data_IF_261929331468
#
_entry.id   IF_261929331468
#
_cell.length_a   1.000
_cell.length_b   1.000
_cell.length_c   1.000
_cell.angle_alpha   90.00
_cell.angle_beta   90.00
_cell.angle_gamma   90.00
#
_symmetry.space_group_name_H-M   'P 1'
#
loop_
_entity.id
_entity.type
_entity.pdbx_description
1 polymer ?
#
# COMPACT_ATOMS: atom_id res chain seq x y z
N UNK A 1 -29.05 -84.96 -34.94
CA UNK A 1 -28.81 -85.77 -34.10
C UNK A 1 -29.18 -85.96 -32.80
N UNK A 2 -29.91 -86.32 -31.86
CA UNK A 2 -31.25 -86.81 -32.21
C UNK A 2 -31.98 -86.47 -30.61
N UNK A 3 -32.89 -86.28 -30.51
CA UNK A 3 -33.91 -86.24 -29.45
C UNK A 3 -33.71 -88.12 -28.80
N UNK A 4 -34.84 -88.96 -28.03
CA UNK A 4 -35.81 -87.97 -27.78
C UNK A 4 -36.11 -88.08 -25.81
N UNK A 5 -37.57 -87.52 -25.49
CA UNK A 5 -38.29 -87.88 -24.30
C UNK A 5 -38.57 -89.56 -23.89
N UNK A 6 -39.38 -89.74 -22.85
CA UNK A 6 -40.63 -89.63 -22.52
C UNK A 6 -40.90 -89.65 -21.08
N UNK A 7 -42.15 -89.15 -20.92
CA UNK A 7 -42.88 -89.24 -19.49
C UNK A 7 -43.63 -90.65 -19.71
N UNK A 8 -44.63 -91.37 -18.88
CA UNK A 8 -45.76 -90.30 -18.20
C UNK A 8 -45.79 -90.79 -16.82
N UNK A 9 -46.96 -90.15 -16.00
CA UNK A 9 -48.58 -90.45 -15.91
C UNK A 9 -48.76 -90.36 -13.96
N UNK A 10 -49.55 -89.92 -13.61
CA UNK A 10 -50.65 -90.04 -13.19
C UNK A 10 -51.25 -91.53 -12.45
N UNK A 11 -51.90 -91.31 -11.03
CA UNK A 11 -53.08 -91.36 -10.96
C UNK A 11 -53.20 -90.59 -9.32
N UNK A 12 -54.45 -89.67 -9.19
CA UNK A 12 -55.85 -89.75 -8.33
C UNK A 12 -56.24 -90.36 -8.07
N UNK A 13 -56.72 -91.47 -6.75
CA UNK A 13 -57.69 -90.55 -6.40
C UNK A 13 -58.42 -89.82 -4.38
N UNK A 14 -59.49 -89.07 -4.55
CA UNK A 14 -59.78 -88.95 -3.57
C UNK A 14 -61.02 -90.01 -2.78
N UNK A 15 -61.77 -89.84 -1.46
CA UNK A 15 -62.41 -88.75 -0.72
C UNK A 15 -62.73 -89.03 0.45
N UNK A 16 -63.10 -88.00 1.12
CA UNK A 16 -63.86 -87.96 2.63
C UNK A 16 -63.34 -87.58 4.09
N UNK A 17 -64.02 -86.86 4.40
CA UNK A 17 -64.89 -86.25 5.62
C UNK A 17 -63.99 -86.10 6.91
N UNK A 18 -64.85 -84.90 7.48
CA UNK A 18 -65.24 -84.42 9.19
C UNK A 18 -63.82 -84.36 9.76
N UNK A 19 -63.86 -83.36 10.30
CA UNK A 19 -65.00 -82.44 11.57
C UNK A 19 -64.64 -81.09 11.87
N UNK A 20 -65.25 -80.34 12.07
CA UNK A 20 -65.25 -78.77 12.88
C UNK A 20 -64.46 -79.17 14.23
N UNK A 21 -63.82 -78.34 14.56
CA UNK A 21 -62.98 -77.72 15.68
C UNK A 21 -62.05 -77.03 15.92
N UNK A 22 -61.72 -75.98 15.25
CA UNK A 22 -59.94 -75.30 15.63
C UNK A 22 -60.55 -74.01 15.43
N UNK A 23 -61.64 -72.86 15.10
CA UNK A 23 -61.65 -72.03 15.16
C UNK A 23 -61.20 -70.41 16.35
N UNK A 24 -60.78 -71.38 16.66
CA UNK A 24 -60.03 -70.11 18.72
C UNK A 24 -58.34 -69.89 18.80
N UNK A 25 -57.58 -70.90 18.02
CA UNK A 25 -55.93 -70.99 18.64
C UNK A 25 -55.67 -70.07 16.85
N UNK A 26 -56.65 -69.58 15.61
CA UNK A 26 -55.63 -68.60 14.90
C UNK A 26 -56.16 -67.39 14.76
N UNK A 27 -57.11 -66.77 15.58
CA UNK A 27 -56.56 -65.16 16.12
C UNK A 27 -55.75 -64.62 17.26
N UNK A 28 -55.08 -65.49 17.93
CA UNK A 28 -53.98 -65.20 18.47
C UNK A 28 -52.54 -65.54 17.90
N UNK A 29 -52.74 -66.46 17.03
CA UNK A 29 -51.47 -66.54 16.46
C UNK A 29 -51.34 -65.09 15.05
N UNK A 30 -52.23 -64.72 14.77
CA UNK A 30 -52.52 -63.53 13.92
C UNK A 30 -52.27 -62.18 14.29
N UNK A 31 -52.46 -61.87 15.86
CA UNK A 31 -52.03 -60.92 16.61
C UNK A 31 -50.56 -60.90 17.12
N UNK A 32 -50.14 -61.83 16.78
CA UNK A 32 -49.06 -62.30 17.80
C UNK A 32 -47.97 -61.72 16.26
N UNK A 33 -48.30 -62.45 15.26
CA UNK A 33 -47.35 -62.10 13.68
C UNK A 33 -47.81 -60.54 13.44
N UNK A 34 -49.01 -60.10 13.90
CA UNK A 34 -49.29 -58.66 13.55
C UNK A 34 -47.69 -58.03 14.28
N UNK A 35 -47.92 -58.48 15.36
CA UNK A 35 -47.10 -57.06 16.78
C UNK A 35 -45.65 -57.23 16.38
N UNK A 36 -45.49 -58.62 15.93
CA UNK A 36 -43.97 -59.09 15.37
C UNK A 36 -43.04 -58.60 14.52
N UNK A 37 -44.58 -58.41 13.54
CA UNK A 37 -44.28 -57.41 11.97
C UNK A 37 -43.77 -56.19 12.14
N UNK A 38 -45.17 -55.53 12.85
CA UNK A 38 -44.78 -54.00 13.29
C UNK A 38 -43.74 -53.96 13.98
N UNK A 39 -43.20 -54.61 14.98
CA UNK A 39 -41.68 -54.52 15.83
C UNK A 39 -40.68 -54.45 14.67
N UNK A 40 -40.57 -55.39 13.95
CA UNK A 40 -39.66 -55.50 12.84
C UNK A 40 -39.80 -54.53 11.96
N UNK A 41 -40.83 -53.73 11.35
CA UNK A 41 -40.97 -52.99 10.66
C UNK A 41 -40.37 -51.86 11.38
N UNK A 42 -40.22 -51.32 12.64
CA UNK A 42 -40.22 -50.16 13.45
C UNK A 42 -38.79 -50.38 13.52
N UNK A 43 -38.27 -51.55 13.58
CA UNK A 43 -36.84 -51.65 14.32
C UNK A 43 -35.84 -51.44 12.79
N UNK A 44 -36.62 -52.15 11.62
CA UNK A 44 -35.89 -51.53 10.05
C UNK A 44 -35.81 -50.19 10.00
N UNK A 45 -36.85 -49.53 10.38
CA UNK A 45 -37.02 -47.95 9.59
C UNK A 45 -36.52 -47.69 11.00
N UNK A 46 -36.09 -47.97 12.16
CA UNK A 46 -35.13 -47.54 13.02
C UNK A 46 -33.61 -47.32 12.53
N UNK A 47 -33.05 -48.50 12.01
CA UNK A 47 -32.30 -49.33 11.86
C UNK A 47 -31.94 -48.06 10.25
N UNK A 48 -32.54 -48.07 9.94
CA UNK A 48 -32.11 -47.36 8.06
C UNK A 48 -32.30 -45.76 8.22
N UNK A 49 -33.11 -45.01 9.76
CA UNK A 49 -32.43 -43.80 9.73
C UNK A 49 -31.00 -44.01 10.24
N UNK A 50 -30.74 -44.67 11.07
CA UNK A 50 -29.25 -44.65 11.74
C UNK A 50 -28.04 -44.45 10.41
N UNK A 51 -28.75 -45.46 9.71
CA UNK A 51 -27.97 -45.80 8.41
C UNK A 51 -27.67 -44.62 7.82
N UNK A 52 -28.86 -43.95 7.52
CA UNK A 52 -29.07 -42.76 6.79
C UNK A 52 -28.16 -41.34 7.61
N UNK A 53 -28.19 -41.49 8.77
CA UNK A 53 -27.45 -40.53 9.82
C UNK A 53 -26.37 -40.57 9.37
N UNK A 54 -25.62 -41.41 9.93
CA UNK A 54 -24.47 -42.32 9.42
C UNK A 54 -23.55 -42.20 7.92
N UNK A 55 -24.52 -42.07 7.40
CA UNK A 55 -23.74 -41.85 5.78
C UNK A 55 -24.19 -40.36 5.71
N UNK A 56 -25.03 -39.55 6.07
CA UNK A 56 -25.58 -37.88 6.48
C UNK A 56 -23.68 -37.71 6.61
N UNK A 57 -23.84 -38.08 8.19
CA UNK A 57 -22.39 -37.80 8.32
C UNK A 57 -21.19 -37.99 7.94
N UNK A 58 -20.74 -39.20 7.22
CA UNK A 58 -19.70 -39.73 6.09
C UNK A 58 -20.16 -38.81 5.13
N UNK A 59 -20.79 -38.49 4.73
CA UNK A 59 -21.08 -37.59 3.45
C UNK A 59 -20.50 -35.88 3.63
N UNK A 60 -20.47 -35.66 5.25
CA UNK A 60 -20.02 -33.78 5.40
C UNK A 60 -18.80 -34.19 4.87
N UNK A 61 -18.60 -32.91 3.87
CA UNK A 61 -18.01 -32.84 3.25
C UNK A 61 -16.41 -32.36 4.23
N UNK A 62 -15.74 -33.12 3.92
CA UNK A 62 -14.16 -32.05 4.37
C UNK A 62 -14.23 -31.08 4.78
N UNK A 63 -14.00 -30.09 5.77
CA UNK A 63 -14.06 -28.52 5.45
C UNK A 63 -12.71 -28.40 4.63
N UNK A 64 -12.87 -28.30 3.28
CA UNK A 64 -12.00 -27.72 2.28
C UNK A 64 -10.90 -26.71 2.63
N UNK A 65 -9.76 -27.54 3.02
CA UNK A 65 -8.58 -26.07 2.99
C UNK A 65 -8.21 -25.78 1.82
N UNK A 66 -8.08 -24.44 1.86
CA UNK A 66 -7.93 -23.29 0.92
C UNK A 66 -6.24 -23.75 1.06
N UNK A 67 -5.44 -23.86 0.13
CA UNK A 67 -4.09 -23.78 -0.89
C UNK A 67 -3.95 -23.01 -1.43
N UNK A 68 -2.21 -22.01 -1.16
CA UNK A 68 -2.35 -20.39 -2.09
C UNK A 68 -0.45 -21.00 -1.66
N UNK A 69 -0.47 -20.39 -2.79
CA UNK A 69 1.40 -20.41 -3.16
C UNK A 69 1.61 -18.59 -2.49
N UNK A 70 2.68 -18.26 -1.76
CA UNK A 70 3.07 -16.91 -1.09
C UNK A 70 4.65 -16.50 -1.15
N UNK A 71 5.08 -15.37 -0.80
CA UNK A 71 6.17 -15.23 -0.62
C UNK A 71 6.25 -14.47 0.81
N UNK A 72 7.34 -15.09 1.22
CA UNK A 72 7.71 -14.05 2.51
C UNK A 72 8.46 -12.04 2.32
N UNK A 73 7.50 -11.22 2.87
CA UNK A 73 7.81 -9.83 2.35
C UNK A 73 7.36 -9.41 3.74
N UNK A 74 8.30 -7.81 3.89
CA UNK A 74 7.73 -7.36 5.03
C UNK A 74 6.01 -6.56 4.65
N UNK A 75 5.28 -6.75 5.77
CA UNK A 75 4.16 -6.30 5.79
C UNK A 75 3.54 -5.15 4.99
N UNK A 76 4.24 -3.86 5.39
CA UNK A 76 4.94 -2.91 4.84
C UNK A 76 5.19 -2.72 3.48
N UNK A 77 5.39 -1.59 2.96
CA UNK A 77 5.81 -1.48 1.35
C UNK A 77 7.18 -1.59 1.62
N UNK A 78 7.78 -2.54 0.66
CA UNK A 78 9.07 -2.74 0.06
C UNK A 78 9.27 -1.64 -1.06
N UNK A 79 10.33 -0.59 -0.73
CA UNK A 79 10.82 0.43 -1.55
C UNK A 79 11.97 0.58 -2.25
N UNK A 80 11.55 0.91 -3.44
CA UNK A 80 12.75 0.97 -4.29
C UNK A 80 13.34 2.78 -4.49
N UNK A 81 14.44 2.61 -3.99
CA UNK A 81 14.81 3.96 -3.71
C UNK A 81 16.09 4.55 -4.93
N UNK A 82 15.65 5.10 -5.79
CA UNK A 82 15.78 5.65 -7.13
C UNK A 82 16.57 7.04 -7.28
N UNK A 83 17.09 7.29 -8.24
CA UNK A 83 17.28 8.77 -8.57
C UNK A 83 16.20 9.69 -8.54
N UNK A 84 16.41 10.99 -7.71
CA UNK A 84 15.33 11.97 -8.45
C UNK A 84 15.11 12.40 -10.02
N UNK A 85 14.20 12.38 -10.92
CA UNK A 85 14.46 13.10 -12.27
C UNK A 85 15.03 14.10 -12.87
N UNK A 86 15.64 14.75 -12.07
CA UNK A 86 16.42 15.90 -12.85
C UNK A 86 18.21 15.44 -12.52
N UNK A 87 18.16 14.03 -12.07
CA UNK A 87 19.36 13.22 -11.91
C UNK A 87 19.34 12.18 -12.16
N UNK A 88 18.42 11.67 -13.40
CA UNK A 88 18.53 10.18 -14.16
C UNK A 88 19.48 10.02 -15.02
N UNK A 89 20.20 10.70 -15.37
CA UNK A 89 21.37 10.99 -16.26
C UNK A 89 22.78 10.45 -14.64
N UNK A 90 22.87 10.94 -13.74
CA UNK A 90 23.77 10.45 -13.09
C UNK A 90 24.38 9.19 -12.82
N UNK A 91 25.20 9.00 -12.32
CA UNK A 91 25.96 7.60 -11.74
C UNK A 91 26.11 7.58 -10.52
N UNK A 92 26.21 6.51 -9.98
CA UNK A 92 26.49 6.65 -8.33
C UNK A 92 28.55 6.08 -8.02
N UNK A 93 28.08 7.47 -6.93
CA UNK A 93 29.40 8.16 -6.48
C UNK A 93 30.22 7.11 -5.65
N UNK A 94 29.09 7.10 -4.60
CA UNK A 94 29.79 6.22 -3.59
C UNK A 94 28.42 5.86 -3.24
N UNK A 95 28.73 4.20 -2.47
CA UNK A 95 27.50 3.16 -1.56
C UNK A 95 27.95 3.69 -0.70
N UNK A 96 27.30 3.58 0.44
CA UNK A 96 27.41 3.87 1.88
C UNK A 96 26.80 2.91 2.63
N UNK A 97 26.33 1.97 2.31
CA UNK A 97 25.49 0.33 2.91
C UNK A 97 25.68 -0.61 1.88
N UNK A 98 25.16 -1.80 2.98
CA UNK A 98 25.60 -3.02 2.27
C UNK A 98 24.14 -3.58 2.22
N UNK A 99 24.24 -4.80 1.84
CA UNK A 99 23.07 -5.73 1.94
C UNK A 99 22.76 -6.04 3.19
N UNK A 100 21.66 -6.51 3.72
CA UNK A 100 21.09 -6.55 5.28
C UNK A 100 21.59 -5.65 6.40
N UNK A 101 22.11 -4.66 5.54
CA UNK A 101 22.53 -3.14 6.83
C UNK A 101 20.86 -2.66 6.78
N UNK A 102 20.85 -2.28 8.80
CA UNK A 102 19.25 -1.45 9.41
C UNK A 102 19.94 -0.24 8.80
N UNK A 103 19.40 0.90 8.70
CA UNK A 103 19.29 2.14 8.07
C UNK A 103 18.13 2.73 9.04
N UNK A 104 18.42 4.21 9.61
CA UNK A 104 17.46 4.76 10.22
C UNK A 104 17.08 5.98 9.02
N UNK A 105 16.13 6.36 9.44
CA UNK A 105 15.60 7.58 8.87
C UNK A 105 16.13 8.55 8.54
N UNK A 106 16.13 9.17 7.31
CA UNK A 106 17.20 10.26 6.85
C UNK A 106 18.19 9.76 6.75
N UNK A 107 19.34 8.46 6.75
CA UNK A 107 20.62 8.45 6.73
C UNK A 107 20.81 8.28 4.78
N UNK A 108 22.12 8.43 4.40
CA UNK A 108 22.52 8.94 3.51
C UNK A 108 23.05 7.42 3.53
N UNK A 109 22.33 6.70 1.90
CA UNK A 109 22.60 5.38 1.67
C UNK A 109 23.94 5.83 0.43
N UNK A 110 23.38 6.58 -0.36
CA UNK A 110 24.03 6.89 -1.95
C UNK A 110 24.46 7.87 -1.81
N UNK A 111 25.62 8.02 -2.41
CA UNK A 111 25.77 9.78 -2.69
C UNK A 111 26.33 9.67 -4.42
N UNK A 112 25.76 10.71 -5.05
CA UNK A 112 25.78 10.73 -6.84
C UNK A 112 27.11 11.10 -7.02
N UNK A 113 27.76 10.91 -8.57
CA UNK A 113 29.05 11.25 -8.86
C UNK A 113 28.92 13.32 -9.17
N UNK A 114 27.23 13.77 -9.22
CA UNK A 114 27.12 15.02 -9.52
C UNK A 114 27.22 16.06 -8.30
N UNK A 115 27.46 15.38 -7.42
CA UNK A 115 27.56 15.84 -5.93
C UNK A 115 28.57 17.22 -6.18
N UNK A 116 29.98 16.90 -6.10
CA UNK A 116 30.92 17.73 -5.94
C UNK A 116 30.65 18.76 -7.14
N UNK A 117 30.19 19.14 -8.42
CA UNK A 117 29.83 19.54 -9.19
C UNK A 117 28.86 20.79 -8.50
N UNK A 118 27.50 20.42 -8.17
CA UNK A 118 26.57 20.79 -7.65
C UNK A 118 27.02 21.51 -6.06
N UNK A 119 28.01 21.24 -5.39
CA UNK A 119 28.50 21.89 -4.34
C UNK A 119 29.51 22.83 -4.84
N UNK A 120 30.01 23.19 -5.74
CA UNK A 120 30.47 24.52 -6.76
C UNK A 120 29.58 25.43 -7.28
N UNK A 121 28.36 24.85 -7.52
CA UNK A 121 27.27 25.19 -7.96
C UNK A 121 26.46 26.73 -7.06
N UNK A 122 26.48 26.15 -5.78
CA UNK A 122 26.14 25.95 -4.71
C UNK A 122 27.36 27.11 -3.95
N UNK A 123 28.60 27.02 -3.82
CA UNK A 123 29.49 27.94 -3.79
C UNK A 123 29.70 29.37 -4.76
N UNK A 124 29.50 29.21 -6.10
CA UNK A 124 29.17 29.99 -6.61
C UNK A 124 28.13 31.25 -6.85
N UNK A 125 26.73 30.56 -6.37
CA UNK A 125 25.66 31.10 -6.57
C UNK A 125 25.88 32.02 -4.87
N UNK A 126 26.48 31.33 -3.59
CA UNK A 126 26.59 32.24 -2.79
C UNK A 126 27.23 33.45 -2.74
N UNK A 127 28.32 33.39 -3.73
CA UNK A 127 29.27 34.60 -3.55
C UNK A 127 28.50 35.22 -4.48
N UNK A 128 27.74 35.00 -5.64
CA UNK A 128 26.77 35.93 -6.40
C UNK A 128 25.88 36.80 -5.19
N UNK A 129 25.39 36.25 -4.05
CA UNK A 129 24.43 36.38 -2.93
C UNK A 129 24.98 37.46 -2.31
N UNK A 130 26.52 37.48 -2.27
CA UNK A 130 27.37 38.01 -1.25
C UNK A 130 27.28 39.20 -2.13
N UNK A 131 27.84 39.63 -3.61
CA UNK A 131 27.92 40.86 -4.18
C UNK A 131 26.96 41.64 -4.60
N UNK A 132 25.59 41.07 -3.99
CA UNK A 132 24.13 41.59 -4.55
C UNK A 132 24.12 42.47 -2.91
N UNK A 133 24.55 41.63 -1.90
CA UNK A 133 24.46 41.80 -0.70
C UNK A 133 25.45 43.44 -0.73
N UNK A 134 26.60 43.51 -0.98
CA UNK A 134 27.60 44.76 -0.72
C UNK A 134 27.05 45.20 -2.03
N UNK A 135 26.30 45.15 -2.91
CA UNK A 135 26.01 46.35 -3.77
C UNK A 135 24.72 47.25 -3.15
N UNK A 136 23.72 46.47 -2.49
CA UNK A 136 23.14 47.12 -2.13
C UNK A 136 23.43 47.66 -0.68
N UNK A 137 24.09 47.19 -0.04
CA UNK A 137 24.94 48.20 1.09
C UNK A 137 25.49 49.71 0.88
N UNK A 138 25.94 49.46 -0.45
CA UNK A 138 26.64 50.68 -0.98
C UNK A 138 26.11 51.59 -1.18
N UNK A 139 24.89 51.49 -1.80
CA UNK A 139 23.48 52.08 -2.35
C UNK A 139 22.95 53.26 -0.88
N UNK A 140 22.84 52.09 -0.01
CA UNK A 140 22.53 52.91 1.36
C UNK A 140 23.46 53.98 1.96
N UNK A 141 24.68 53.63 1.61
CA UNK A 141 25.44 54.85 1.65
C UNK A 141 25.35 56.19 0.77
N UNK A 142 24.91 55.69 -0.69
CA UNK A 142 24.66 56.78 -1.51
C UNK A 142 23.24 57.50 -0.82
N UNK A 143 22.39 57.09 -0.45
CA UNK A 143 21.21 57.22 0.06
C UNK A 143 21.01 57.68 1.59
N UNK A 144 22.16 58.07 2.42
CA UNK A 144 22.46 58.39 3.54
C UNK A 144 23.16 59.37 3.03
N UNK A 145 24.14 60.14 2.13
CA UNK A 145 24.34 61.30 1.40
C UNK A 145 23.42 61.93 1.11
N UNK A 146 22.32 61.88 -0.14
CA UNK A 146 21.57 62.37 -0.49
C UNK A 146 20.90 63.06 0.80
N UNK A 147 19.89 62.38 1.74
CA UNK A 147 19.55 62.42 2.70
C UNK A 147 20.36 63.74 3.34
N UNK A 148 21.60 63.91 3.45
CA UNK A 148 22.18 64.87 4.09
C UNK A 148 22.14 66.03 3.36
N UNK A 149 21.93 66.12 2.35
CA UNK A 149 22.46 67.28 0.74
C UNK A 149 21.46 67.62 1.44
N UNK A 150 19.97 67.01 1.04
CA UNK A 150 18.71 67.45 1.33
C UNK A 150 18.68 68.22 2.16
N UNK A 151 18.88 67.59 3.32
CA UNK A 151 18.66 68.27 4.86
C UNK A 151 19.38 69.59 4.74
N UNK A 152 20.23 69.68 3.72
CA UNK A 152 21.43 71.07 4.11
C UNK A 152 20.56 72.37 3.12
N UNK A 153 19.51 71.38 2.12
CA UNK A 153 19.03 72.20 0.90
C UNK A 153 17.61 72.81 1.31
N UNK A 154 17.19 71.78 2.51
CA UNK A 154 15.92 72.50 3.12
C UNK A 154 16.18 73.39 4.01
N UNK A 155 17.37 73.43 4.83
CA UNK A 155 17.98 74.50 5.81
C UNK A 155 17.96 75.45 5.16
N UNK A 156 18.78 75.79 3.74
CA UNK A 156 19.30 76.82 3.18
C UNK A 156 17.54 77.98 2.81
N UNK A 157 16.89 77.06 1.96
CA UNK A 157 15.70 77.03 1.50
C UNK A 157 14.50 77.97 2.39
N UNK A 158 14.47 77.41 3.18
CA UNK A 158 14.26 78.02 4.53
C UNK A 158 14.23 79.26 5.05
N UNK A 159 15.81 79.39 5.26
CA UNK A 159 16.69 81.26 5.78
C UNK A 159 16.25 81.75 4.72
N UNK A 160 16.59 81.80 3.16
CA UNK A 160 16.43 82.54 2.24
C UNK A 160 14.53 82.96 2.00
N UNK A 161 13.94 81.97 1.90
CA UNK A 161 12.74 82.61 2.26
C UNK A 161 12.07 83.49 2.85
N UNK A 162 13.01 83.25 4.45
CA UNK A 162 12.58 84.36 5.48
C UNK A 162 13.46 85.80 5.06
N UNK A 163 14.39 85.63 4.82
CA UNK A 163 15.35 86.80 4.31
C UNK A 163 14.42 87.81 2.83
N UNK A 164 14.01 86.60 2.08
CA UNK A 164 13.39 87.46 1.21
C UNK A 164 11.98 88.22 1.35
N UNK A 165 11.28 87.49 2.46
CA UNK A 165 9.57 87.93 3.50
C UNK A 165 10.60 89.19 3.91
N UNK A 166 11.64 89.17 4.50
CA UNK A 166 12.18 90.55 5.10
C UNK A 166 12.91 91.90 4.44
N UNK A 167 12.65 91.43 2.97
CA UNK A 167 13.33 92.58 1.88
C UNK A 167 15.00 92.26 1.97
N UNK A 168 15.86 91.26 2.57
CA UNK A 168 17.01 91.30 2.75
C UNK A 168 17.80 90.29 1.09
N UNK A 169 17.05 89.78 0.38
CA UNK A 169 17.28 88.88 -0.65
C UNK A 169 16.91 89.17 -1.46
N UNK A 170 17.07 88.50 -3.19
CA UNK A 170 16.03 88.87 -4.50
C UNK A 170 15.11 87.66 -4.30
N UNK A 171 14.30 87.42 -5.31
CA UNK A 171 13.38 86.58 -5.79
C UNK A 171 14.26 85.92 -6.64
N UNK A 172 15.26 85.89 -7.33
CA UNK A 172 15.77 84.96 -8.44
C UNK A 172 16.21 83.86 -7.16
N UNK A 173 17.57 84.59 -6.08
CA UNK A 173 18.59 83.67 -5.03
C UNK A 173 17.28 82.46 -4.37
N UNK A 174 16.34 83.34 -3.87
CA UNK A 174 15.34 82.17 -3.35
C UNK A 174 14.63 81.06 -4.20
N UNK A 175 14.42 81.50 -5.39
CA UNK A 175 13.91 80.31 -6.56
C UNK A 175 14.95 79.85 -6.52
N UNK A 176 16.18 80.07 -6.83
CA UNK A 176 17.53 79.41 -7.48
C UNK A 176 17.95 78.30 -5.89
N UNK A 177 16.94 78.56 -4.39
CA UNK A 177 17.26 77.45 -3.50
C UNK A 177 15.94 76.58 -3.63
N UNK A 178 15.04 77.14 -4.16
CA UNK A 178 13.66 75.78 -4.17
C UNK A 178 14.27 74.74 -5.26
N UNK A 179 14.83 75.19 -6.49
CA UNK A 179 15.33 74.45 -7.67
C UNK A 179 16.17 72.89 -7.22
N UNK A 180 17.45 74.03 -6.08
CA UNK A 180 18.02 73.16 -5.76
C UNK A 180 17.80 72.04 -4.53
N UNK A 181 16.93 72.55 -3.87
CA UNK A 181 16.22 71.51 -2.87
C UNK A 181 15.18 70.54 -3.73
N UNK A 182 14.47 70.81 -5.02
CA UNK A 182 13.60 69.92 -5.11
C UNK A 182 14.73 68.90 -6.88
N UNK A 183 15.75 69.68 -6.73
CA UNK A 183 16.57 68.20 -7.76
C UNK A 183 17.47 67.70 -6.55
N UNK A 184 17.56 67.84 -5.39
CA UNK A 184 18.19 67.26 -4.77
C UNK A 184 17.27 66.16 -3.97
N UNK A 185 15.99 66.76 -4.08
CA UNK A 185 14.90 65.48 -3.63
C UNK A 185 15.03 64.62 -4.33
N UNK A 186 14.66 64.79 -6.01
CA UNK A 186 14.41 64.05 -6.93
C UNK A 186 15.98 63.16 -7.13
N UNK A 187 16.93 63.16 -6.73
CA UNK A 187 18.13 62.60 -6.50
C UNK A 187 17.83 61.63 -5.58
N UNK A 188 17.53 61.94 -4.23
CA UNK A 188 17.07 60.82 -3.15
C UNK A 188 15.94 60.10 -3.83
N UNK A 189 14.88 60.28 -4.47
CA UNK A 189 13.85 59.23 -4.64
C UNK A 189 14.57 58.53 -5.70
N UNK A 190 15.09 58.84 -7.05
CA UNK A 190 16.10 58.14 -7.23
C UNK A 190 16.86 57.19 -6.93
N UNK A 191 17.72 57.27 -6.07
CA UNK A 191 18.74 56.70 -4.76
C UNK A 191 17.74 55.62 -4.69
N UNK A 192 16.21 55.87 -4.08
CA UNK A 192 15.90 54.92 -3.59
C UNK A 192 15.22 54.00 -4.23
N UNK A 193 14.67 54.21 -5.39
CA UNK A 193 14.25 53.20 -6.57
C UNK A 193 15.73 52.63 -6.64
N UNK A 194 16.61 53.20 -7.26
CA UNK A 194 17.73 51.88 -7.67
C UNK A 194 18.05 50.63 -6.03
N UNK A 195 17.70 51.71 -4.98
CA UNK A 195 17.81 50.48 -3.93
C UNK A 195 16.94 49.56 -3.94
N UNK A 196 16.15 49.85 -4.52
CA UNK A 196 14.63 48.62 -4.09
C UNK A 196 14.91 47.66 -5.85
N UNK A 197 15.01 48.28 -6.82
CA UNK A 197 15.69 47.57 -7.35
C UNK A 197 16.59 46.51 -7.17
N UNK A 198 18.16 47.40 -6.46
CA UNK A 198 19.10 45.91 -5.81
C UNK A 198 18.53 44.46 -4.77
N UNK A 199 17.71 45.39 -4.18
CA UNK A 199 16.77 44.58 -3.13
C UNK A 199 15.85 43.62 -3.93
N UNK A 200 15.11 43.45 -5.06
CA UNK A 200 15.02 42.72 -5.96
C UNK A 200 16.07 41.96 -6.08
N UNK A 201 16.99 42.28 -7.00
CA UNK A 201 18.39 41.52 -7.13
C UNK A 201 18.62 40.81 -6.59
N UNK A 202 19.01 41.27 -5.29
CA UNK A 202 19.47 40.02 -4.02
C UNK A 202 18.18 39.65 -3.56
N UNK A 203 16.96 39.56 -3.62
CA UNK A 203 16.30 38.17 -3.39
C UNK A 203 15.99 37.10 -4.68
N UNK A 204 16.52 37.89 -5.86
CA UNK A 204 16.33 36.42 -7.01
C UNK A 204 17.94 36.03 -6.77
N UNK A 205 19.02 36.21 -6.36
CA UNK A 205 20.16 35.75 -5.94
C UNK A 205 19.74 34.40 -5.12
N UNK A 206 19.17 35.14 -3.79
CA UNK A 206 18.86 34.33 -3.19
C UNK A 206 17.92 33.10 -3.09
N UNK A 207 16.78 33.03 -3.78
CA UNK A 207 16.07 32.23 -4.74
C UNK A 207 17.02 31.53 -5.48
N UNK A 208 17.89 31.77 -6.26
CA UNK A 208 18.75 30.56 -7.24
C UNK A 208 19.93 30.30 -6.25
N UNK A 209 20.11 30.60 -4.91
CA UNK A 209 21.51 29.49 -3.98
C UNK A 209 20.40 28.74 -3.80
N UNK A 210 18.88 28.92 -3.42
CA UNK A 210 18.53 27.71 -2.66
C UNK A 210 17.47 27.22 -4.08
N UNK A 211 17.71 27.61 -4.81
CA UNK A 211 17.36 25.96 -5.97
C UNK A 211 18.79 25.37 -5.98
N UNK A 212 20.16 25.88 -6.09
CA UNK A 212 20.70 24.69 -5.99
C UNK A 212 21.49 24.43 -5.11
N UNK A 213 20.90 24.63 -3.75
CA UNK A 213 20.93 23.62 -2.38
C UNK A 213 20.11 22.63 -2.64
N UNK A 214 18.80 22.93 -3.33
CA UNK A 214 17.83 21.96 -3.00
C UNK A 214 18.23 20.90 -4.29
N UNK A 215 19.02 21.19 -5.21
CA UNK A 215 19.47 20.22 -6.13
C UNK A 215 21.08 19.24 -5.75
N UNK A 216 21.33 19.88 -4.94
CA UNK A 216 22.42 19.86 -3.69
C UNK A 216 22.09 18.32 -3.15
N UNK A 217 20.94 18.90 -2.30
CA UNK A 217 20.79 17.50 -1.40
C UNK A 217 19.79 16.44 -2.18
N UNK A 218 19.08 16.66 -3.11
CA UNK A 218 18.53 15.67 -3.94
C UNK A 218 20.16 14.44 -4.69
N UNK A 219 21.04 15.25 -4.59
CA UNK A 219 22.88 13.64 -4.93
C UNK A 219 22.89 13.26 -3.62
N UNK A 220 22.08 13.55 -2.39
CA UNK A 220 22.15 12.68 -1.19
C UNK A 220 21.29 11.16 -1.06
N UNK A 221 21.28 10.48 -1.69
CA UNK A 221 20.13 9.74 -1.34
C UNK A 221 19.90 9.15 -0.17
N UNK A 222 18.74 9.22 0.71
CA UNK A 222 18.46 8.85 1.78
C UNK A 222 17.27 8.22 2.09
N UNK A 223 17.28 7.67 2.88
CA UNK A 223 16.20 6.40 3.68
C UNK A 223 15.00 7.29 4.17
N UNK A 224 13.92 7.20 3.24
CA UNK A 224 12.52 7.51 3.31
C UNK A 224 12.34 7.37 5.06
N UNK A 225 12.37 6.22 5.67
CA UNK A 225 11.96 5.66 6.97
C UNK A 225 13.27 4.31 7.27
N UNK A 226 13.04 3.57 8.35
CA UNK A 226 14.01 3.09 9.09
C UNK A 226 13.61 1.65 8.66
N UNK A 227 14.63 0.80 8.46
CA UNK A 227 14.80 -0.37 7.82
C UNK A 227 15.69 -1.22 7.19
N UNK A 228 15.35 -2.00 6.71
CA UNK A 228 16.77 -2.73 6.50
C UNK A 228 16.90 -2.80 4.82
N UNK A 229 18.47 -2.84 4.08
CA UNK A 229 18.63 -2.83 2.67
C UNK A 229 18.48 -4.50 2.23
N UNK A 230 17.53 -4.72 1.72
CA UNK A 230 17.09 -5.98 0.96
C UNK A 230 17.75 -6.51 -0.24
N UNK A 231 17.97 -5.50 -1.20
CA UNK A 231 19.01 -5.63 -2.21
C UNK A 231 19.74 -4.20 -3.04
N UNK A 232 20.50 -4.19 -3.42
CA UNK A 232 21.72 -3.36 -4.27
C UNK A 232 21.49 -3.75 -5.32
N UNK A 233 21.02 -2.85 -6.49
CA UNK A 233 20.64 -2.60 -8.12
C UNK A 233 21.93 -2.11 -8.40
N UNK A 234 22.24 -0.97 -8.21
CA UNK A 234 23.49 -0.25 -8.78
C UNK A 234 24.27 -0.40 -7.56
N UNK A 235 25.73 -0.12 -7.96
CA UNK A 235 26.99 0.36 -7.72
C UNK A 235 28.08 1.11 -8.53
N UNK A 236 28.94 1.38 -7.26
CA UNK A 236 29.49 2.89 -7.59
C UNK A 236 30.74 2.97 -9.19
N UNK A 237 29.94 4.31 -9.68
CA UNK A 237 30.32 3.88 -11.05
C UNK A 237 28.94 3.40 -12.28
N UNK A 238 27.86 2.82 -11.50
CA UNK A 238 26.59 2.05 -12.29
C UNK A 238 26.18 3.69 -12.54
N UNK A 239 25.55 3.50 -14.20
CA UNK A 239 23.84 4.37 -14.33
C UNK A 239 22.49 3.42 -13.66
N UNK A 240 21.96 4.25 -12.99
CA UNK A 240 20.65 4.11 -12.33
C UNK A 240 19.61 3.59 -13.56
N UNK A 241 19.56 2.62 -13.53
CA UNK A 241 18.41 1.53 -14.19
C UNK A 241 16.89 1.94 -13.36
N UNK A 242 15.35 1.49 -14.66
CA UNK A 242 14.42 1.71 -13.73
C UNK A 242 14.49 0.83 -12.25
N UNK A 243 15.29 -0.49 -12.24
CA UNK A 243 15.02 -1.13 -10.57
C UNK A 243 15.38 -0.35 -9.64
N UNK A 244 15.73 1.18 -9.98
CA UNK A 244 16.63 1.64 -9.24
C UNK A 244 17.86 1.50 -8.04
N UNK A 245 18.12 2.38 -7.41
CA UNK A 245 19.64 1.93 -6.52
C UNK A 245 19.41 0.81 -5.73
N UNK A 246 18.19 0.59 -4.90
CA UNK A 246 18.58 -0.59 -3.57
C UNK A 246 16.79 -0.34 -3.64
N UNK A 247 16.30 -1.89 -2.67
CA UNK A 247 15.49 -2.04 -1.92
C UNK A 247 15.58 -2.02 -0.85
N UNK A 248 14.55 -1.40 0.34
CA UNK A 248 14.75 -1.65 1.36
C UNK A 248 13.09 -1.70 1.59
N UNK A 249 12.92 -1.60 3.35
CA UNK A 249 11.57 -2.12 3.45
C UNK A 249 11.72 -2.76 5.22
N UNK A 250 10.79 -2.37 6.14
CA UNK A 250 11.05 -2.67 7.14
C UNK A 250 10.67 -3.95 7.78
N UNK A 251 11.94 -4.54 7.95
CA UNK A 251 11.83 -6.22 8.28
C UNK A 251 11.20 -6.14 9.91
N UNK A 252 10.93 -5.36 10.31
CA UNK A 252 10.55 -5.47 11.81
C UNK A 252 9.22 -6.35 11.96
N UNK A 253 8.83 -5.75 10.74
CA UNK A 253 6.96 -6.55 10.72
C UNK A 253 7.19 -7.64 9.01
N UNK A 254 7.82 -8.71 9.36
CA UNK A 254 7.72 -9.18 8.19
C UNK A 254 6.11 -10.55 7.94
N UNK A 255 5.80 -10.65 7.15
CA UNK A 255 4.59 -11.39 7.05
C UNK A 255 4.91 -12.36 6.13
N UNK A 256 3.83 -12.51 4.74
CA UNK A 256 3.41 -13.55 4.28
C UNK A 256 2.32 -13.23 3.07
N UNK A 257 2.74 -12.49 1.71
CA UNK A 257 2.23 -12.32 0.98
C UNK A 257 1.09 -13.53 -0.40
N UNK A 258 -0.09 -14.03 0.38
CA UNK A 258 -0.64 -14.75 -0.46
C UNK A 258 -1.18 -14.85 -1.70
N UNK A 259 -0.61 -15.53 -2.88
CA UNK A 259 -1.72 -15.40 -3.75
C UNK A 259 -3.18 -16.55 -3.89
N UNK A 260 -3.94 -16.34 -3.29
CA UNK A 260 -5.48 -16.74 -3.41
C UNK A 260 -6.10 -16.33 -4.90
N UNK A 261 -6.86 -17.64 -5.35
CA UNK A 261 -7.42 -17.69 -6.45
C UNK A 261 -9.01 -16.93 -6.39
N UNK A 262 -9.14 -16.42 -6.98
CA UNK A 262 -10.82 -15.63 -7.13
C UNK A 262 -11.74 -16.51 -7.14
N UNK A 263 -12.04 -17.80 -7.13
CA UNK A 263 -12.39 -18.92 -6.73
C UNK A 263 -12.97 -19.25 -5.36
N UNK A 264 -11.48 -18.86 -4.75
CA UNK A 264 -11.72 -19.28 -3.22
C UNK A 264 -11.88 -18.03 -2.18
N UNK A 265 -11.68 -17.52 -2.86
CA UNK A 265 -11.57 -16.21 -1.72
C UNK A 265 -12.96 -15.79 -1.10
N UNK A 266 -14.18 -16.64 -1.44
CA UNK A 266 -15.07 -17.17 -0.34
C UNK A 266 -15.32 -17.56 0.99
N UNK A 267 -13.86 -18.28 0.58
CA UNK A 267 -13.24 -19.23 2.05
C UNK A 267 -12.14 -18.31 2.78
N UNK A 268 -11.84 -17.12 2.87
CA UNK A 268 -10.64 -16.52 3.17
C UNK A 268 -11.55 -15.19 4.05
N UNK A 269 -10.94 -14.90 5.53
CA UNK A 269 -11.53 -14.16 6.07
C UNK A 269 -10.60 -13.44 7.37
N UNK A 270 -10.68 -12.16 7.42
CA UNK A 270 -9.91 -11.93 8.19
C UNK A 270 -9.56 -12.39 9.77
N UNK A 271 -8.71 -12.38 10.53
CA UNK A 271 -8.13 -13.16 11.58
C UNK A 271 -8.25 -14.60 11.41
N UNK A 272 -8.65 -15.28 9.76
CA UNK A 272 -7.98 -16.64 9.73
C UNK A 272 -7.12 -17.37 10.19
N UNK A 273 -6.59 -18.15 10.30
CA UNK A 273 -5.35 -18.93 10.50
C UNK A 273 -5.24 -19.54 9.69
N UNK A 274 -3.62 -19.34 9.74
CA UNK A 274 -2.95 -20.58 8.34
C UNK A 274 -1.61 -20.52 9.19
N UNK A 275 -1.52 -21.63 7.93
CA UNK A 275 -0.14 -22.46 8.14
C UNK A 275 0.96 -22.73 7.22
N UNK A 276 1.72 -21.99 7.55
CA UNK A 276 3.17 -21.70 6.34
C UNK A 276 3.81 -22.58 6.59
N UNK A 277 4.61 -23.16 5.18
CA UNK A 277 5.34 -23.88 5.03
C UNK A 277 6.63 -23.74 3.89
N UNK A 278 7.71 -24.07 4.18
CA UNK A 278 8.65 -23.78 2.89
C UNK A 278 9.82 -24.49 3.14
N UNK A 279 10.57 -25.23 2.38
CA UNK A 279 11.82 -25.76 2.20
C UNK A 279 12.90 -25.41 2.45
N UNK A 280 12.60 -24.04 2.95
CA UNK A 280 13.99 -22.65 3.48
C UNK A 280 13.97 -23.10 4.86
N UNK A 281 12.54 -23.61 5.36
CA UNK A 281 12.53 -23.47 6.84
C UNK A 281 12.20 -24.94 7.22
N UNK A 282 13.92 -25.81 7.36
CA UNK A 282 13.63 -27.52 7.63
C UNK A 282 13.14 -27.65 8.63
N UNK A 283 11.94 -28.27 8.48
CA UNK A 283 10.55 -29.09 9.74
C UNK A 283 9.59 -28.22 10.31
N UNK A 284 9.88 -26.96 10.43
CA UNK A 284 9.14 -25.91 10.51
C UNK A 284 7.72 -25.01 10.17
N UNK A 285 7.14 -26.02 10.38
CA UNK A 285 5.44 -25.06 10.04
C UNK A 285 5.61 -23.92 10.52
N UNK A 286 5.37 -22.71 10.49
CA UNK A 286 5.59 -21.37 10.98
C UNK A 286 3.66 -20.99 10.74
N UNK A 287 2.65 -20.61 12.16
CA UNK A 287 1.66 -20.21 11.90
C UNK A 287 1.34 -18.54 12.14
N UNK A 288 0.58 -17.99 10.97
CA UNK A 288 0.15 -16.90 10.99
C UNK A 288 -1.68 -16.66 11.25
N UNK A 289 -1.70 -15.44 10.96
CA UNK A 289 -3.14 -14.64 10.55
C UNK A 289 -3.49 -13.65 10.05
N UNK A 290 -4.46 -14.23 9.11
CA UNK A 290 -4.92 -13.35 7.59
C UNK A 290 -4.98 -11.73 8.33
N UNK A 291 -4.05 -10.68 7.62
CA UNK A 291 -4.42 -9.83 8.15
C UNK A 291 -5.26 -8.72 7.51
N UNK A 292 -4.94 -8.44 6.21
CA UNK A 292 -5.36 -7.81 5.34
C UNK A 292 -5.71 -8.24 3.81
N UNK A 293 -6.88 -8.21 3.27
CA UNK A 293 -7.31 -9.03 2.05
C UNK A 293 -7.60 -7.92 1.15
N UNK A 294 -7.00 -8.04 -0.10
CA UNK A 294 -6.77 -7.18 -1.08
C UNK A 294 -7.94 -6.96 -1.92
N UNK A 295 -8.52 -5.94 -1.92
CA UNK A 295 -9.60 -5.96 -3.06
C UNK A 295 -9.50 -5.63 -4.26
N UNK A 296 -8.28 -5.87 -4.64
CA UNK A 296 -8.32 -5.68 -6.40
C UNK A 296 -7.43 -7.37 -6.60
N UNK A 297 -8.05 -7.49 -7.84
CA UNK A 297 -7.70 -8.91 -8.35
C UNK A 297 -6.38 -8.45 -9.67
N UNK A 298 -5.26 -9.16 -9.21
CA UNK A 298 -4.06 -8.81 -9.82
C UNK A 298 -3.70 -10.65 -10.94
N UNK A 299 -2.92 -10.21 -11.44
CA UNK A 299 -2.58 -11.67 -12.42
C UNK A 299 -1.28 -12.35 -11.13
N UNK A 300 -1.28 -13.47 -11.28
CA UNK A 300 -0.45 -13.95 -10.33
C UNK A 300 0.71 -13.83 -10.59
N UNK A 301 1.74 -13.58 -9.56
CA UNK A 301 3.33 -13.69 -9.66
C UNK A 301 4.24 -14.83 -9.21
N UNK A 302 3.17 -15.58 -8.19
CA UNK A 302 4.30 -16.33 -7.67
C UNK A 302 3.75 -17.95 -8.37
N UNK A 303 4.61 -18.66 -8.80
CA UNK A 303 4.57 -19.78 -10.06
C UNK A 303 5.12 -21.04 -8.62
N UNK A 304 4.33 -22.73 -9.13
CA UNK A 304 5.28 -23.43 -8.44
C UNK A 304 6.01 -24.14 -9.28
N UNK A 305 6.33 -23.38 -10.89
CA UNK A 305 7.69 -24.39 -11.70
C UNK A 305 6.90 -25.47 -12.29
N UNK A 306 6.01 -25.61 -11.96
CA UNK A 306 5.22 -27.26 -12.61
C UNK A 306 4.94 -26.56 -14.21
N UNK A 307 5.58 -28.11 -15.07
CA UNK A 307 5.59 -27.72 -16.34
C UNK A 307 4.01 -27.72 -16.83
N UNK A 308 3.16 -26.85 -17.74
CA UNK A 308 1.51 -26.62 -17.70
C UNK A 308 0.86 -25.70 -16.66
N UNK A 309 1.49 -24.97 -16.03
CA UNK A 309 1.05 -24.22 -15.15
C UNK A 309 0.53 -22.68 -15.48
N UNK A 310 -0.74 -23.11 -16.02
CA UNK A 310 -1.32 -21.48 -16.86
C UNK A 310 -1.37 -20.16 -15.73
N UNK A 311 -0.50 -19.51 -16.55
CA UNK A 311 -0.05 -18.24 -16.26
C UNK A 311 -0.84 -17.06 -16.15
N UNK A 312 -2.09 -17.02 -16.51
CA UNK A 312 -3.26 -16.56 -16.49
C UNK A 312 -4.47 -16.42 -15.84
N UNK A 313 -3.90 -16.64 -14.39
CA UNK A 313 -5.04 -17.06 -13.51
C UNK A 313 -5.27 -15.43 -12.62
N UNK A 314 -6.28 -15.50 -12.57
CA UNK A 314 -6.62 -14.15 -11.57
C UNK A 314 -6.60 -14.39 -9.64
N UNK A 315 -5.51 -13.67 -9.23
CA UNK A 315 -5.64 -14.11 -7.74
C UNK A 315 -5.56 -12.72 -7.03
N UNK A 316 -6.15 -12.76 -5.74
CA UNK A 316 -6.06 -11.55 -4.52
C UNK A 316 -5.18 -11.80 -4.05
N UNK A 317 -4.43 -11.00 -3.67
CA UNK A 317 -3.42 -11.11 -2.59
C UNK A 317 -3.63 -11.00 -1.10
N UNK A 318 -3.75 -11.69 -0.38
CA UNK A 318 -3.95 -11.87 1.53
C UNK A 318 -2.48 -11.88 2.19
N UNK A 319 -2.39 -10.90 2.77
CA UNK A 319 -1.55 -10.30 3.88
C UNK A 319 -1.41 -11.19 5.18
N UNK A 320 -0.66 -12.05 5.75
CA UNK A 320 -0.43 -13.19 6.62
C UNK A 320 0.32 -12.31 7.43
N UNK A 321 0.22 -11.92 8.64
CA UNK A 321 1.33 -11.67 9.32
C UNK A 321 1.45 -12.79 10.67
N UNK A 322 2.96 -12.69 10.40
CA UNK A 322 3.57 -13.38 11.24
C UNK A 322 4.00 -13.47 13.03
N UNK A 323 3.65 -13.93 13.69
CA UNK A 323 3.65 -13.83 15.21
C UNK A 323 5.92 -13.24 15.34
N UNK A 324 6.28 -12.23 16.43
CA UNK A 324 7.24 -11.88 16.25
C UNK A 324 8.44 -12.71 15.80
N UNK A 325 8.26 -14.15 16.51
CA UNK A 325 9.75 -15.23 16.17
C UNK A 325 9.64 -15.57 15.44
N UNK A 326 8.19 -15.54 14.73
CA UNK A 326 8.81 -15.94 13.32
C UNK A 326 9.07 -15.19 12.34
N UNK A 327 8.64 -13.85 12.55
CA UNK A 327 9.29 -12.57 11.71
C UNK A 327 10.80 -12.26 11.81
N UNK A 328 11.44 -12.75 12.91
CA UNK A 328 12.93 -12.56 12.72
C UNK A 328 13.33 -13.67 11.95
N UNK A 329 13.12 -14.67 11.75
CA UNK A 329 13.28 -15.73 11.34
C UNK A 329 13.20 -15.31 9.97
N UNK A 330 12.15 -14.70 9.55
CA UNK A 330 11.73 -14.00 8.03
C UNK A 330 12.12 -13.21 7.72
N UNK A 331 12.94 -12.23 8.54
CA UNK A 331 13.73 -11.38 7.99
C UNK A 331 15.24 -11.31 7.58
N UNK A 332 15.61 -12.67 7.12
CA UNK A 332 16.75 -12.88 6.83
C UNK A 332 16.72 -13.53 5.39
N UNK A 333 15.06 -13.60 5.02
CA UNK A 333 14.87 -14.67 3.64
C UNK A 333 13.80 -13.43 3.07
N UNK A 334 14.02 -12.75 2.52
CA UNK A 334 13.16 -11.72 1.77
C UNK A 334 12.58 -12.98 0.27
N UNK A 335 11.55 -12.79 -0.13
CA UNK A 335 10.85 -13.05 -1.32
C UNK A 335 11.32 -14.64 -1.30
N UNK A 336 11.15 -15.32 -0.42
CA UNK A 336 11.22 -16.79 0.18
C UNK A 336 9.80 -16.96 -0.52
N UNK A 337 9.77 -18.28 -1.25
CA UNK A 337 8.32 -18.88 -1.56
C UNK A 337 8.08 -19.58 -1.29
N UNK A 338 7.19 -19.68 -0.34
CA UNK A 338 5.70 -20.37 0.83
C UNK A 338 4.63 -21.17 0.51
N UNK A 339 4.30 -22.33 0.92
CA UNK A 339 3.32 -22.56 0.83
C UNK A 339 2.37 -22.40 1.57
N UNK A 340 0.95 -21.79 1.83
CA UNK A 340 0.44 -21.12 2.45
C UNK A 340 -1.06 -22.19 2.57
N UNK A 341 -1.53 -23.08 3.52
CA UNK A 341 -2.73 -23.38 3.84
C UNK A 341 -3.59 -22.50 5.21
N UNK A 342 -4.54 -21.97 4.34
CA UNK A 342 -5.95 -21.37 5.46
C UNK A 342 -6.82 -22.80 6.03
N UNK A 343 -7.07 -22.66 7.66
CA UNK A 343 -7.92 -23.31 7.82
C UNK A 343 -9.25 -23.44 7.58
N UNK A 344 -9.93 -24.20 7.82
CA UNK A 344 -11.45 -23.98 7.18
C UNK A 344 -11.98 -22.75 8.22
N UNK A 345 -12.90 -21.83 7.74
CA UNK A 345 -13.76 -20.67 8.50
C UNK A 345 -14.26 -21.20 9.74
N UNK A 346 -14.11 -20.49 10.42
CA UNK A 346 -14.85 -21.01 12.28
C UNK A 346 -16.32 -20.63 11.88
N UNK A 347 -17.00 -21.30 12.77
CA UNK A 347 -18.44 -21.03 12.22
C UNK A 347 -19.03 -19.28 12.85
N UNK A 348 -18.57 -18.52 13.57
CA UNK A 348 -18.37 -17.26 13.43
C UNK A 348 -18.07 -16.07 12.58
N UNK A 349 -16.17 -16.46 12.08
CA UNK A 349 -16.10 -16.32 10.52
C UNK A 349 -17.09 -16.17 9.27
N UNK A 350 -17.56 -17.70 9.24
CA UNK A 350 -18.20 -17.60 8.35
C UNK A 350 -20.03 -16.54 9.20
N UNK A 351 -20.59 -16.62 10.03
CA UNK A 351 -21.52 -15.69 9.70
C UNK A 351 -21.00 -14.17 9.87
N UNK A 352 -20.21 -13.67 10.30
CA UNK A 352 -19.71 -12.05 10.19
C UNK A 352 -19.58 -11.79 8.72
N UNK A 353 -18.86 -12.97 7.23
CA UNK A 353 -18.56 -12.57 6.31
C UNK A 353 -20.05 -12.92 5.47
N UNK A 354 -21.10 -13.64 6.29
CA UNK A 354 -22.46 -13.24 5.71
C UNK A 354 -22.94 -12.22 5.96
N UNK A 355 -22.83 -11.72 6.99
CA UNK A 355 -23.61 -9.91 7.96
C UNK A 355 -23.03 -9.29 6.47
N UNK A 356 -21.69 -9.00 6.37
CA UNK A 356 -21.08 -7.95 5.86
C UNK A 356 -21.34 -8.15 4.23
N UNK A 357 -21.58 -9.08 3.93
CA UNK A 357 -22.18 -9.50 2.46
C UNK A 357 -23.69 -9.05 2.62
N UNK A 358 -24.18 -8.88 3.55
CA UNK A 358 -25.95 -8.97 3.18
C UNK A 358 -25.80 -6.66 3.47
N UNK A 359 -25.18 -6.59 3.86
CA UNK A 359 -24.56 -5.13 4.13
C UNK A 359 -24.39 -4.25 2.99
N UNK A 360 -23.36 -5.13 2.39
CA UNK A 360 -22.99 -4.50 1.02
C UNK A 360 -24.28 -4.47 -0.48
N UNK A 361 -24.62 -5.40 0.12
CA UNK A 361 -26.01 -5.82 -0.79
C UNK A 361 -27.20 -5.11 -0.67
N UNK A 362 -27.62 -4.15 0.57
CA UNK A 362 -28.21 -3.63 1.19
C UNK A 362 -27.65 -2.43 0.88
N UNK A 363 -26.74 -1.61 1.12
CA UNK A 363 -26.13 -0.55 0.43
C UNK A 363 -25.76 -0.39 -0.91
N UNK A 364 -25.82 -1.56 -1.63
CA UNK A 364 -25.86 -1.19 -3.49
C UNK A 364 -27.63 -0.96 -3.45
N UNK A 365 -28.39 -1.74 -2.71
CA UNK A 365 -29.76 -1.69 -2.96
C UNK A 365 -30.36 -0.18 -2.60
N UNK A 366 -30.22 1.05 -1.61
CA UNK A 366 -30.07 1.81 -1.41
C UNK A 366 -29.58 2.83 -2.50
N UNK A 367 -28.27 2.97 -2.96
CA UNK A 367 -28.03 3.60 -3.92
C UNK A 367 -28.47 3.84 -5.15
N UNK A 368 -29.04 2.34 -5.65
CA UNK A 368 -30.14 2.15 -7.11
C UNK A 368 -31.06 2.61 -6.85
N UNK A 369 -31.80 2.52 -5.58
CA UNK A 369 -33.26 3.22 -5.19
C UNK A 369 -33.01 4.51 -5.14
N UNK A 370 -31.79 5.58 -4.76
CA UNK A 370 -31.47 6.80 -4.70
C UNK A 370 -31.86 7.15 -6.04
N UNK A 371 -31.19 6.71 -6.78
CA UNK A 371 -30.75 6.93 -8.54
C UNK A 371 -32.11 7.12 -9.14
N UNK A 372 -32.91 6.58 -8.76
CA UNK A 372 -34.64 6.21 -9.78
C UNK A 372 -35.78 7.20 -9.12
N UNK A 373 -35.33 8.46 -8.43
CA UNK A 373 -36.14 9.52 -8.10
C UNK A 373 -36.13 10.48 -9.02
N UNK A 374 -36.78 10.99 -10.01
CA UNK A 374 -36.97 11.59 -11.33
C UNK A 374 -36.50 13.16 -10.49
N UNK A 375 -36.04 13.95 -11.24
CA UNK A 375 -35.94 15.57 -10.83
C UNK A 375 -37.21 16.13 -10.58
N UNK A 376 -37.87 16.90 -9.90
CA UNK A 376 -38.67 17.73 -9.87
C UNK A 376 -38.69 18.68 -10.54
N UNK A 377 -39.34 18.62 -11.82
CA UNK A 377 -39.49 19.96 -12.75
C UNK A 377 -40.06 21.29 -12.25
#
# INVERSE_FOLDING_TARGET
MTEPAPTPTTPTPTPAATTRLRRRRWLGAGLIALVLAGTGISLWQHSQQQRRQAQALQQQPLPRRIAALGRVEPLDRVVKLSVPASLSNDTIGQLLVKQGDQVQRGQVLAILSSRESLERDVRSAAAAVEVARRKLAAQDSVIARYRAELAQAQVELRRYTQLYAQGASSAETRDRRITIESTTRASLDQALQDRDTLRAQLEEQQAALGRNRTELDKALIRAPFGGTVFRINAYPGDKVSDDGILEMGDSSRMGVIAEVYQTDRPGISLGQRVVISADGFPGRQMVGQVVEIARQVSRQSVYSGEAGENLDRRVFEVKIGLPPEAAALASSINYLQVNVLFDPLTPEQKQAQRQQMERLIEQQRRQQSGLSQPSPR
#
